data_IF_548266601887
#
_entry.id   IF_548266601887
#
_cell.length_a   1.000
_cell.length_b   1.000
_cell.length_c   1.000
_cell.angle_alpha   90.00
_cell.angle_beta   90.00
_cell.angle_gamma   90.00
#
_symmetry.space_group_name_H-M   'P 1'
#
loop_
_entity.id
_entity.type
_entity.pdbx_description
1 polymer ?
#
# COMPACT_ATOMS: atom_id res chain seq x y z
N UNK A 1 -20.59 43.17 -6.70
CA UNK A 1 -20.69 42.35 -5.50
C UNK A 1 -19.22 41.56 -5.29
N UNK A 2 -18.69 41.79 -4.76
CA UNK A 2 -16.79 41.01 -5.07
C UNK A 2 -17.13 39.96 -3.78
N UNK A 3 -17.28 38.73 -3.74
CA UNK A 3 -16.84 37.83 -3.11
C UNK A 3 -15.37 37.47 -3.02
N UNK A 4 -14.26 37.76 -2.22
CA UNK A 4 -13.06 37.36 -2.06
C UNK A 4 -13.67 35.88 -1.26
N UNK A 5 -13.09 34.83 -1.72
CA UNK A 5 -12.81 33.60 -1.02
C UNK A 5 -11.30 33.96 -0.75
N UNK A 6 -11.36 33.44 0.85
CA UNK A 6 -10.18 33.89 1.57
C UNK A 6 -9.55 32.41 0.56
N UNK A 7 -8.04 32.82 0.34
CA UNK A 7 -6.77 31.90 -0.19
C UNK A 7 -6.94 30.87 0.06
N UNK A 8 -7.72 29.83 -0.63
CA UNK A 8 -7.27 28.78 -0.23
C UNK A 8 -5.56 28.06 0.31
N UNK A 9 -4.85 28.38 0.99
CA UNK A 9 -4.00 27.98 1.23
C UNK A 9 -3.91 26.00 1.51
N UNK A 10 -3.39 26.27 -0.13
CA UNK A 10 -2.95 24.36 0.02
C UNK A 10 -1.64 24.35 0.74
N UNK A 11 -2.76 24.05 1.90
CA UNK A 11 -2.01 22.39 2.45
C UNK A 11 -2.35 21.57 2.05
N UNK A 12 -1.79 20.79 0.89
CA UNK A 12 -1.42 19.77 1.21
C UNK A 12 -1.32 18.71 2.40
N UNK A 13 -2.64 18.46 2.46
CA UNK A 13 -3.42 17.92 4.04
C UNK A 13 -2.50 16.67 3.69
N UNK A 14 -1.63 16.69 5.16
CA UNK A 14 -0.73 15.29 5.19
C UNK A 14 -1.64 14.14 4.53
N UNK A 15 -0.89 13.38 3.68
CA UNK A 15 -1.64 11.77 3.84
C UNK A 15 -1.67 11.23 4.81
N UNK A 16 -2.99 11.47 5.54
CA UNK A 16 -3.29 11.59 6.90
C UNK A 16 -3.89 9.65 6.64
N UNK A 17 -3.35 8.85 7.64
CA UNK A 17 -3.41 7.49 7.47
C UNK A 17 -4.63 7.29 6.89
N UNK A 18 -4.22 6.04 6.17
CA UNK A 18 -4.95 5.66 4.78
C UNK A 18 -6.28 4.76 5.05
N UNK A 19 -7.16 4.38 5.98
CA UNK A 19 -8.52 4.31 6.27
C UNK A 19 -9.36 3.98 4.89
N UNK A 20 -9.52 5.69 4.29
CA UNK A 20 -10.16 6.00 3.25
C UNK A 20 -9.58 4.90 1.93
N UNK A 21 -8.18 4.93 1.72
CA UNK A 21 -8.06 4.62 0.49
C UNK A 21 -7.85 3.13 0.72
N UNK A 22 -7.74 2.55 1.54
CA UNK A 22 -7.55 0.75 2.03
C UNK A 22 -9.54 0.12 2.14
N UNK A 23 -9.97 1.33 2.51
CA UNK A 23 -11.69 0.62 2.24
C UNK A 23 -12.18 0.59 1.55
N UNK A 24 -11.99 1.77 0.36
CA UNK A 24 -12.14 2.34 -0.73
C UNK A 24 -11.90 1.82 -2.01
N UNK A 25 -10.77 1.31 -2.29
CA UNK A 25 -9.74 1.29 -3.33
C UNK A 25 -9.15 -0.24 -2.83
N UNK A 26 -8.91 -0.51 -2.07
CA UNK A 26 -7.99 -1.90 -1.67
C UNK A 26 -9.45 -2.83 -1.99
N UNK A 27 -8.88 -3.88 -2.82
CA UNK A 27 -9.98 -5.35 -2.92
C UNK A 27 -9.95 -6.00 -2.10
N UNK A 28 -10.60 -6.67 -1.35
CA UNK A 28 -10.99 -7.81 -0.35
C UNK A 28 -9.46 -8.68 -0.24
N UNK A 29 -9.01 -9.02 -1.63
CA UNK A 29 -7.51 -9.52 -1.42
C UNK A 29 -6.38 -8.63 -0.78
N UNK A 30 -6.17 -7.63 -1.87
CA UNK A 30 -5.34 -6.86 -1.01
C UNK A 30 -5.42 -6.12 0.46
N UNK A 31 -7.12 -6.03 1.02
CA UNK A 31 -6.80 -5.84 2.14
C UNK A 31 -6.49 -6.91 3.23
N UNK A 32 -6.78 -7.90 2.98
CA UNK A 32 -6.05 -9.31 3.52
C UNK A 32 -4.81 -9.48 3.70
N UNK A 33 -4.11 -9.25 2.35
CA UNK A 33 -2.95 -9.20 2.65
C UNK A 33 -1.75 -7.92 3.99
N UNK A 34 -2.39 -6.42 3.80
CA UNK A 34 -2.16 -5.61 4.86
C UNK A 34 -2.41 -5.51 6.14
N UNK A 35 -3.54 -6.97 6.74
CA UNK A 35 -4.80 -6.94 7.54
C UNK A 35 -3.74 -6.79 8.90
N UNK A 36 -2.38 -7.54 8.57
CA UNK A 36 -1.44 -7.81 9.65
C UNK A 36 -0.47 -7.14 10.12
N UNK A 37 -0.42 -6.17 9.39
CA UNK A 37 0.48 -5.01 9.39
C UNK A 37 0.59 -3.81 10.40
N UNK A 38 -0.83 -3.78 11.28
CA UNK A 38 -0.75 -2.59 12.17
C UNK A 38 -0.48 -1.28 11.70
N UNK A 39 -1.02 -0.69 12.58
CA UNK A 39 -0.93 1.04 12.40
C UNK A 39 0.47 1.68 12.69
N UNK A 40 0.85 2.59 11.92
CA UNK A 40 2.51 3.06 12.20
C UNK A 40 2.09 4.74 12.65
N UNK A 41 1.11 5.09 12.28
CA UNK A 41 0.84 6.55 13.02
C UNK A 41 -0.89 6.99 13.25
N UNK A 42 -0.20 7.60 14.48
CA UNK A 42 -1.72 7.72 15.32
C UNK A 42 -2.50 8.64 14.63
N UNK A 43 -3.87 8.73 15.33
CA UNK A 43 -5.35 10.18 14.47
C UNK A 43 -4.31 11.39 14.12
N UNK A 44 -4.55 12.24 13.50
CA UNK A 44 -4.43 13.78 13.09
C UNK A 44 -3.96 14.40 14.45
N UNK A 45 -5.08 14.22 15.21
CA UNK A 45 -5.04 15.17 16.24
C UNK A 45 -4.08 14.98 17.11
N UNK A 46 -3.18 14.08 17.51
CA UNK A 46 -2.26 13.50 17.62
C UNK A 46 -0.49 13.77 16.99
N UNK A 47 -1.13 14.86 16.12
CA UNK A 47 0.21 14.89 15.56
C UNK A 47 0.65 16.55 15.02
N UNK A 48 -0.33 17.24 15.79
CA UNK A 48 -0.02 18.34 15.62
C UNK A 48 0.89 19.61 16.04
N UNK A 49 1.71 18.43 16.69
CA UNK A 49 3.64 19.57 16.75
C UNK A 49 4.55 18.22 16.86
N UNK A 50 5.70 18.94 16.79
CA UNK A 50 7.30 18.19 16.84
C UNK A 50 7.24 17.47 18.30
N UNK A 51 6.37 18.01 19.01
CA UNK A 51 6.07 17.51 20.91
C UNK A 51 5.27 16.47 20.87
N UNK A 52 4.34 16.57 20.01
CA UNK A 52 3.29 15.34 20.11
C UNK A 52 3.81 13.95 19.21
N UNK A 53 4.59 14.20 17.81
CA UNK A 53 5.72 13.44 17.28
C UNK A 53 6.32 13.08 18.12
N UNK A 54 7.15 13.49 18.79
CA UNK A 54 8.40 12.82 19.99
C UNK A 54 7.43 12.21 21.16
N UNK A 55 6.36 12.01 21.19
CA UNK A 55 5.81 11.51 22.48
C UNK A 55 5.66 10.15 21.98
N UNK A 56 4.72 9.76 21.30
CA UNK A 56 4.42 8.29 20.64
C UNK A 56 5.55 7.56 19.71
N UNK A 57 6.83 8.85 19.18
CA UNK A 57 7.52 8.00 18.62
C UNK A 57 8.86 7.09 19.40
N UNK A 58 8.47 7.72 21.22
CA UNK A 58 9.20 7.05 22.10
C UNK A 58 9.13 5.90 22.42
N UNK A 59 7.19 5.62 22.14
CA UNK A 59 6.59 4.51 22.88
C UNK A 59 7.61 3.34 21.94
N UNK A 60 7.29 1.94 22.91
CA UNK A 60 7.22 0.72 22.33
C UNK A 60 5.89 0.64 21.29
N UNK A 61 5.99 -0.79 20.32
CA UNK A 61 4.55 -0.97 19.79
C UNK A 61 3.36 -1.02 20.63
N UNK A 62 3.79 -1.93 21.70
CA UNK A 62 2.40 -2.25 22.69
C UNK A 62 1.43 -1.09 23.10
N UNK A 63 2.72 -0.40 23.90
CA UNK A 63 2.28 0.71 24.01
C UNK A 63 1.72 1.99 23.00
N UNK A 64 2.20 1.59 22.15
CA UNK A 64 1.48 3.07 21.00
C UNK A 64 0.43 2.60 20.96
N UNK A 65 0.07 0.76 20.59
CA UNK A 65 -1.05 0.64 20.20
C UNK A 65 -2.18 0.45 20.98
N UNK A 66 -1.92 0.39 22.59
CA UNK A 66 -2.77 1.05 23.52
C UNK A 66 -3.43 2.46 23.55
N UNK A 67 -2.50 3.25 23.38
CA UNK A 67 -2.71 4.67 23.39
C UNK A 67 -3.03 5.09 21.98
N UNK A 68 -2.78 4.92 21.12
CA UNK A 68 -3.42 5.58 19.66
C UNK A 68 -3.37 4.34 18.87
N UNK A 69 -2.89 3.59 18.51
CA UNK A 69 -3.31 2.38 17.41
C UNK A 69 -4.79 1.71 17.40
N UNK A 70 -5.19 1.76 18.70
CA UNK A 70 -6.29 1.09 18.59
C UNK A 70 -7.72 1.62 18.04
N UNK A 71 -7.55 2.95 18.27
CA UNK A 71 -8.17 4.25 17.95
C UNK A 71 -8.38 4.09 16.45
N UNK A 72 -7.25 4.00 15.62
CA UNK A 72 -7.10 4.28 14.32
C UNK A 72 -7.42 2.63 13.61
N UNK A 73 -6.94 1.91 14.14
CA UNK A 73 -7.28 0.55 13.81
C UNK A 73 -9.01 0.16 13.63
N UNK A 74 -9.57 0.58 14.73
CA UNK A 74 -11.17 0.92 14.42
C UNK A 74 -11.48 1.43 13.08
N UNK A 75 -10.66 2.84 12.27
CA UNK A 75 -11.03 3.11 11.44
C UNK A 75 -11.07 2.44 10.33
N UNK A 76 -10.83 0.98 9.98
CA UNK A 76 -9.88 0.37 8.96
C UNK A 76 -11.37 -1.32 8.78
N UNK A 77 -11.82 -1.59 7.88
CA UNK A 77 -12.55 -2.23 7.16
C UNK A 77 -11.89 -3.64 7.39
N UNK A 78 -11.36 -4.26 8.32
CA UNK A 78 -10.47 -5.20 8.24
C UNK A 78 -11.37 -6.46 7.61
N UNK A 79 -11.03 -7.22 6.54
CA UNK A 79 -11.95 -8.42 6.27
C UNK A 79 -12.03 -9.64 7.06
N UNK A 80 -13.29 -10.34 7.46
CA UNK A 80 -14.04 -11.00 8.36
C UNK A 80 -13.08 -12.71 7.85
N UNK A 81 -13.13 -13.52 8.72
CA UNK A 81 -12.37 -14.61 8.61
C UNK A 81 -13.54 -15.54 7.65
N UNK A 82 -14.69 -15.33 7.72
CA UNK A 82 -15.95 -15.29 6.80
C UNK A 82 -15.43 -15.55 5.61
N UNK A 83 -15.12 -13.30 5.33
CA UNK A 83 -14.66 -12.85 3.90
C UNK A 83 -13.34 -13.80 3.19
N UNK A 84 -12.52 -13.80 4.05
CA UNK A 84 -11.10 -14.92 3.75
C UNK A 84 -11.59 -15.74 3.16
N UNK A 85 -12.23 -16.64 3.66
CA UNK A 85 -12.78 -18.26 3.37
C UNK A 85 -13.62 -18.32 2.25
N UNK A 86 -14.23 -16.94 1.83
CA UNK A 86 -14.58 -16.94 0.37
C UNK A 86 -13.82 -16.87 -0.87
N UNK A 87 -12.60 -16.03 -0.48
CA UNK A 87 -11.43 -15.83 -1.39
C UNK A 87 -10.65 -17.20 -2.06
N UNK A 88 -10.50 -17.63 -0.88
CA UNK A 88 -9.33 -19.10 -1.05
C UNK A 88 -10.52 -19.77 -1.73
N UNK A 89 -11.68 -19.92 -1.25
CA UNK A 89 -12.55 -21.25 -2.12
C UNK A 89 -12.45 -20.72 -4.13
N UNK A 90 -12.21 -19.03 -4.21
CA UNK A 90 -12.40 -18.74 -5.35
C UNK A 90 -11.22 -18.77 -5.85
N UNK A 91 -9.92 -18.50 -5.66
CA UNK A 91 -9.18 -18.80 -5.78
C UNK A 91 -8.44 -20.07 -6.90
N UNK A 92 -9.24 -21.23 -6.61
CA UNK A 92 -9.28 -22.30 -7.05
C UNK A 92 -9.97 -22.25 -8.67
N UNK A 93 -10.89 -21.16 -9.00
CA UNK A 93 -11.44 -20.90 -9.68
C UNK A 93 -11.09 -20.00 -11.31
N UNK A 94 -9.87 -19.75 -10.77
CA UNK A 94 -9.23 -17.94 -11.70
C UNK A 94 -7.63 -18.83 -12.78
N UNK A 95 -7.23 -19.80 -12.68
CA UNK A 95 -6.28 -20.31 -13.32
C UNK A 95 -6.67 -20.90 -14.75
N UNK A 96 -7.38 -19.84 -15.55
CA UNK A 96 -7.07 -19.96 -16.96
C UNK A 96 -6.61 -18.78 -17.72
N UNK A 97 -5.57 -18.90 -17.65
CA UNK A 97 -4.28 -18.13 -18.23
C UNK A 97 -4.69 -18.09 -19.77
N UNK A 98 -5.36 -16.94 -20.31
CA UNK A 98 -5.32 -16.65 -21.66
C UNK A 98 -3.97 -15.93 -21.76
N UNK A 99 -2.63 -17.22 -22.51
CA UNK A 99 -1.75 -16.42 -23.00
C UNK A 99 -1.52 -16.85 -24.31
N UNK A 100 -2.34 -16.27 -25.00
CA UNK A 100 -1.91 -15.81 -26.45
C UNK A 100 -1.21 -14.71 -26.95
N UNK A 101 -0.23 -15.28 -27.84
CA UNK A 101 0.41 -14.07 -28.90
C UNK A 101 1.57 -13.17 -28.03
N UNK A 102 2.64 -13.27 -28.40
CA UNK A 102 3.06 -13.37 -29.97
C UNK A 102 4.71 -12.80 -30.33
N UNK A 103 5.26 -14.07 -31.10
CA UNK A 103 6.37 -13.87 -31.69
C UNK A 103 7.75 -13.34 -31.08
N UNK A 104 9.04 -14.13 -31.27
CA UNK A 104 10.33 -13.58 -31.48
C UNK A 104 10.96 -14.74 -32.75
N UNK A 105 10.86 -14.56 -33.84
CA UNK A 105 11.45 -14.84 -34.73
C UNK A 105 12.94 -13.79 -34.81
N UNK A 106 13.85 -13.83 -34.30
CA UNK A 106 15.24 -13.33 -34.39
C UNK A 106 16.14 -14.37 -34.91
N UNK A 107 16.04 -14.67 -36.14
CA UNK A 107 17.37 -15.21 -36.84
C UNK A 107 18.44 -14.19 -36.93
N UNK A 108 19.56 -14.85 -36.32
CA UNK A 108 20.62 -14.06 -36.71
C UNK A 108 21.66 -14.92 -37.01
N UNK A 109 22.11 -14.70 -38.26
CA UNK A 109 23.18 -15.25 -39.13
C UNK A 109 24.66 -15.19 -38.52
N UNK A 110 25.14 -16.17 -38.35
CA UNK A 110 26.73 -16.73 -39.30
C UNK A 110 27.77 -15.35 -38.46
N UNK A 111 28.87 -16.39 -38.03
CA UNK A 111 30.84 -16.10 -38.70
C UNK A 111 31.12 -14.41 -38.13
N UNK A 112 32.28 -14.94 -37.22
CA UNK A 112 33.56 -14.87 -37.80
C UNK A 112 34.53 -15.34 -36.49
N UNK A 113 35.23 -16.23 -36.60
CA UNK A 113 36.17 -16.53 -35.31
C UNK A 113 37.66 -15.99 -36.19
N UNK A 114 38.08 -15.03 -34.92
CA UNK A 114 39.49 -14.24 -35.58
C UNK A 114 40.00 -14.44 -34.06
N UNK A 115 41.06 -15.56 -34.23
CA UNK A 115 42.03 -15.65 -32.82
C UNK A 115 43.37 -15.20 -33.03
N UNK A 116 43.95 -14.42 -32.12
CA UNK A 116 45.56 -14.24 -31.83
C UNK A 116 46.29 -13.09 -32.39
N UNK A 117 46.35 -12.01 -31.58
CA UNK A 117 47.24 -11.13 -31.65
C UNK A 117 48.42 -11.50 -30.19
N UNK A 118 49.59 -12.29 -30.42
CA UNK A 118 50.69 -12.37 -29.55
C UNK A 118 51.81 -12.39 -30.37
N UNK A 119 52.48 -11.47 -30.51
CA UNK A 119 53.53 -11.61 -30.46
C UNK A 119 54.39 -9.93 -30.94
#
# INVERSE_FOLDING_TARGET
MHLLLPTVRRMYRLTISLPWYYNNVLTLRERAVYMNNGVALPMPQHCQSEADIRRWKKLNTKKFMEEYGNEVLDQYDIPTEEELERLDRNEDTDNEADEDDEDDEDFTDSEDEAADGDT
#
